data_IF_535079213256
#
_entry.id   IF_535079213256
#
_cell.length_a   1.000
_cell.length_b   1.000
_cell.length_c   1.000
_cell.angle_alpha   90.00
_cell.angle_beta   90.00
_cell.angle_gamma   90.00
#
_symmetry.space_group_name_H-M   'P 1'
#
loop_
_entity.id
_entity.type
_entity.pdbx_description
1 polymer ?
#
# COMPACT_ATOMS: atom_id res chain seq x y z
N UNK A 1 -72.47 27.69 45.81
CA UNK A 1 -73.15 26.25 47.00
C UNK A 1 -72.13 25.06 46.60
N UNK A 2 -71.15 25.07 46.64
CA UNK A 2 -70.68 24.93 48.76
C UNK A 2 -69.21 24.43 48.66
N UNK A 3 -68.53 25.46 49.46
CA UNK A 3 -67.79 25.44 50.29
C UNK A 3 -66.10 25.48 50.14
N UNK A 4 -65.47 26.19 50.94
CA UNK A 4 -64.18 26.29 51.31
C UNK A 4 -63.35 25.56 52.16
N UNK A 5 -62.40 24.45 52.25
CA UNK A 5 -61.68 24.71 53.03
C UNK A 5 -60.05 24.33 52.46
N UNK A 6 -59.17 25.16 52.56
CA UNK A 6 -57.53 25.47 53.61
C UNK A 6 -57.08 24.28 53.99
N UNK A 7 -56.28 23.64 54.23
CA UNK A 7 -55.24 23.16 54.85
C UNK A 7 -53.73 23.19 54.12
N UNK A 8 -52.94 24.33 55.05
CA UNK A 8 -51.54 23.27 54.87
C UNK A 8 -50.40 23.42 54.04
N UNK A 9 -49.34 23.83 54.36
CA UNK A 9 -48.08 23.79 53.68
C UNK A 9 -47.36 22.75 54.89
N UNK A 10 -46.94 22.11 54.38
CA UNK A 10 -45.23 21.07 54.59
C UNK A 10 -44.96 20.24 53.66
N UNK A 11 -44.05 19.73 53.38
CA UNK A 11 -42.64 19.75 53.69
C UNK A 11 -41.64 19.54 52.75
N UNK A 12 -40.74 20.10 53.40
CA UNK A 12 -39.08 19.77 52.46
C UNK A 12 -39.52 18.53 51.73
N UNK A 13 -39.56 18.61 50.55
CA UNK A 13 -38.34 17.12 49.72
C UNK A 13 -37.23 17.65 48.72
N UNK A 14 -35.57 17.46 49.41
CA UNK A 14 -34.89 17.66 48.80
C UNK A 14 -34.92 16.76 47.52
N UNK A 15 -35.62 17.05 46.58
CA UNK A 15 -34.81 15.85 45.15
C UNK A 15 -33.30 16.25 44.68
N UNK A 16 -32.44 15.43 45.06
CA UNK A 16 -31.30 15.44 44.81
C UNK A 16 -31.80 15.11 43.21
N UNK A 17 -31.43 15.75 42.49
CA UNK A 17 -31.10 15.22 40.66
C UNK A 17 -30.38 14.73 40.63
N UNK A 18 -30.32 13.61 40.60
CA UNK A 18 -29.40 12.75 40.06
C UNK A 18 -29.31 12.74 38.54
N UNK A 19 -28.28 13.48 38.42
CA UNK A 19 -27.77 14.04 36.70
C UNK A 19 -26.91 12.37 36.75
N UNK A 20 -27.88 11.74 35.99
CA UNK A 20 -27.31 10.08 35.28
C UNK A 20 -26.23 10.91 33.84
N UNK A 21 -25.30 10.49 34.48
CA UNK A 21 -24.24 11.27 33.17
C UNK A 21 -24.77 9.91 32.49
N UNK A 22 -25.20 9.47 31.58
CA UNK A 22 -25.38 9.15 30.35
C UNK A 22 -24.08 8.91 29.51
N UNK A 23 -23.13 8.51 30.05
CA UNK A 23 -21.88 8.07 29.74
C UNK A 23 -21.83 7.68 28.31
N UNK A 24 -22.17 8.26 27.25
CA UNK A 24 -22.25 7.90 25.93
C UNK A 24 -20.41 7.32 25.32
N UNK A 25 -20.51 5.72 25.51
CA UNK A 25 -19.71 5.41 25.12
C UNK A 25 -19.40 5.44 23.17
N UNK A 26 -17.98 6.12 23.17
CA UNK A 26 -17.95 6.99 22.05
C UNK A 26 -17.25 5.59 21.68
N UNK A 27 -18.22 4.83 21.19
CA UNK A 27 -17.49 3.85 20.48
C UNK A 27 -16.81 4.05 19.37
N UNK A 28 -15.52 4.90 19.29
CA UNK A 28 -14.49 4.54 18.45
C UNK A 28 -14.13 3.25 18.16
N UNK A 29 -14.87 2.76 17.36
CA UNK A 29 -14.44 1.46 16.34
C UNK A 29 -12.82 1.50 16.68
N UNK A 30 -11.92 1.21 17.09
CA UNK A 30 -10.84 1.08 16.07
C UNK A 30 -10.72 -0.14 15.36
N UNK A 31 -11.48 0.40 14.04
CA UNK A 31 -11.35 -0.97 13.13
C UNK A 31 -9.94 -1.33 12.65
N UNK A 32 -9.48 -1.98 13.54
CA UNK A 32 -8.18 -2.83 12.88
C UNK A 32 -8.24 -2.65 11.14
N UNK A 33 -7.25 -2.26 10.77
CA UNK A 33 -7.17 -2.66 9.22
C UNK A 33 -5.80 -3.40 9.12
N UNK A 34 -6.24 -4.72 8.73
CA UNK A 34 -4.79 -5.25 8.21
C UNK A 34 -4.35 -5.17 6.65
N UNK A 35 -3.23 -4.78 6.65
CA UNK A 35 -2.38 -4.39 5.81
C UNK A 35 -1.39 -5.55 5.41
N UNK A 36 -1.55 -6.27 4.62
CA UNK A 36 -0.34 -7.16 3.74
C UNK A 36 0.24 -6.82 2.76
N UNK A 37 1.73 -6.97 3.13
CA UNK A 37 3.07 -6.80 1.71
C UNK A 37 3.40 -8.23 1.73
N UNK A 38 3.43 -8.54 0.41
CA UNK A 38 4.37 -9.02 -0.41
C UNK A 38 5.80 -8.99 -1.07
N UNK A 39 6.22 -8.81 -0.20
CA UNK A 39 8.27 -8.22 -0.69
C UNK A 39 8.93 -9.41 -1.36
N UNK A 40 9.71 -8.35 -2.45
CA UNK A 40 10.79 -9.36 -3.24
C UNK A 40 11.60 -7.80 -3.89
N UNK A 41 12.97 -8.55 -4.43
CA UNK A 41 13.62 -8.08 -4.69
C UNK A 41 14.98 -8.61 -5.21
N UNK A 42 15.87 -7.85 -5.97
CA UNK A 42 16.94 -8.41 -6.80
C UNK A 42 16.43 -9.49 -7.46
N UNK A 43 15.45 -9.25 -8.76
CA UNK A 43 14.57 -10.13 -9.57
C UNK A 43 15.02 -9.35 -11.24
N UNK A 44 16.06 -10.21 -11.17
CA UNK A 44 16.97 -9.76 -12.61
C UNK A 44 16.32 -10.23 -13.96
N UNK A 45 15.22 -11.87 -13.61
CA UNK A 45 14.98 -12.85 -14.53
C UNK A 45 13.57 -13.09 -14.61
N UNK A 46 12.78 -13.44 -15.49
CA UNK A 46 11.81 -13.93 -15.79
C UNK A 46 11.93 -15.62 -16.10
N UNK A 47 12.30 -16.15 -15.51
CA UNK A 47 12.66 -17.72 -15.20
C UNK A 47 11.69 -18.68 -15.09
N UNK A 48 11.33 -19.41 -15.82
CA UNK A 48 9.68 -19.92 -15.09
C UNK A 48 10.47 -20.71 -13.96
N UNK A 49 9.24 -21.03 -13.08
CA UNK A 49 9.49 -22.09 -11.91
C UNK A 49 10.28 -23.27 -12.03
N UNK A 50 11.70 -23.09 -11.21
CA UNK A 50 12.94 -24.51 -11.69
C UNK A 50 12.48 -25.72 -11.46
N UNK A 51 11.99 -26.28 -12.39
CA UNK A 51 11.30 -27.77 -12.60
C UNK A 51 9.76 -28.10 -10.87
N UNK A 52 9.25 -27.02 -10.78
CA UNK A 52 8.15 -26.88 -9.84
C UNK A 52 8.79 -26.31 -8.66
N UNK A 53 10.25 -26.12 -8.48
CA UNK A 53 10.77 -26.35 -7.21
C UNK A 53 11.04 -25.05 -6.75
N UNK A 54 11.52 -24.12 -6.98
CA UNK A 54 12.04 -22.56 -6.49
C UNK A 54 11.62 -21.29 -7.35
N UNK A 55 11.00 -20.71 -7.33
CA UNK A 55 11.47 -19.10 -8.11
C UNK A 55 9.84 -18.85 -9.04
N UNK A 56 10.31 -18.07 -9.45
CA UNK A 56 8.86 -18.15 -11.04
C UNK A 56 7.82 -16.76 -10.71
N UNK A 57 8.53 -15.91 -11.58
CA UNK A 57 7.38 -14.48 -11.19
C UNK A 57 6.03 -15.30 -11.31
N UNK A 58 5.14 -15.87 -12.66
CA UNK A 58 3.91 -16.61 -12.21
C UNK A 58 3.62 -17.24 -10.98
N UNK A 59 5.00 -17.56 -10.31
CA UNK A 59 4.63 -18.13 -8.68
C UNK A 59 4.17 -17.07 -8.10
N UNK A 60 4.56 -16.38 -7.92
CA UNK A 60 4.51 -15.45 -6.84
C UNK A 60 3.27 -14.45 -7.38
N UNK A 61 2.91 -14.18 -8.30
CA UNK A 61 1.81 -13.90 -9.07
C UNK A 61 0.77 -14.45 -8.58
N UNK A 62 0.54 -16.01 -8.61
CA UNK A 62 -0.50 -16.62 -8.24
C UNK A 62 -0.68 -16.68 -6.47
N UNK A 63 0.65 -16.23 -5.90
CA UNK A 63 0.41 -16.26 -4.36
C UNK A 63 -0.16 -14.80 -4.01
N UNK A 64 0.39 -13.79 -4.47
CA UNK A 64 -1.05 -12.64 -5.03
C UNK A 64 -2.05 -12.63 -4.82
N UNK A 65 -2.22 -13.28 -5.88
CA UNK A 65 -4.14 -13.61 -6.21
C UNK A 65 -4.34 -14.74 -4.74
N UNK A 66 -3.78 -15.58 -4.39
CA UNK A 66 -4.33 -16.39 -3.19
C UNK A 66 -4.58 -15.06 -1.97
N UNK A 67 -3.55 -14.87 -2.22
CA UNK A 67 -3.35 -13.75 -0.57
C UNK A 67 -4.07 -12.85 -0.46
N UNK A 68 -4.77 -12.02 -1.53
CA UNK A 68 -5.86 -10.69 -1.86
C UNK A 68 -6.88 -11.07 -1.97
N UNK A 69 -7.50 -12.65 -1.63
CA UNK A 69 -8.28 -13.16 -1.51
C UNK A 69 -8.93 -13.10 -0.21
N UNK A 70 -8.05 -13.28 0.55
CA UNK A 70 -8.42 -13.41 2.13
C UNK A 70 -8.08 -11.97 2.59
N UNK A 71 -7.12 -11.81 2.28
CA UNK A 71 -7.18 -10.00 3.30
C UNK A 71 -7.22 -9.15 1.57
N UNK A 72 -8.28 -7.70 2.26
CA UNK A 72 -8.57 -7.22 1.06
C UNK A 72 -7.58 -5.77 0.77
N UNK A 73 -6.18 -5.59 1.95
CA UNK A 73 -5.59 -4.74 1.62
C UNK A 73 -4.07 -5.11 1.07
N UNK A 74 -3.90 -6.11 0.40
CA UNK A 74 -2.45 -6.82 -0.09
C UNK A 74 -1.77 -5.74 -1.09
N UNK A 75 -0.89 -5.59 -0.91
CA UNK A 75 0.25 -4.97 -2.05
C UNK A 75 1.72 -6.00 -2.52
N UNK A 76 1.75 -6.29 -3.38
CA UNK A 76 2.65 -6.63 -4.08
C UNK A 76 4.36 -5.52 -4.24
N UNK A 77 5.55 -5.59 -3.73
CA UNK A 77 5.83 -4.54 -3.83
C UNK A 77 7.35 -5.21 -3.63
N UNK A 78 8.16 -4.23 -4.75
CA UNK A 78 9.61 -4.69 -5.24
C UNK A 78 10.52 -3.56 -4.66
N UNK A 79 11.59 -4.45 -4.36
CA UNK A 79 13.02 -3.84 -3.50
C UNK A 79 14.23 -3.08 -4.51
N UNK A 80 13.26 -3.12 -5.81
CA UNK A 80 14.38 -2.47 -6.99
C UNK A 80 14.96 -3.58 -7.27
N UNK A 81 15.92 -3.47 -8.07
CA UNK A 81 16.98 -4.05 -8.81
C UNK A 81 16.44 -5.37 -9.81
N UNK A 82 15.74 -4.25 -10.85
CA UNK A 82 14.87 -5.48 -11.82
C UNK A 82 15.52 -5.59 -13.48
N UNK A 83 15.61 -4.18 -13.37
CA UNK A 83 15.70 -3.59 -14.88
C UNK A 83 17.45 -4.17 -15.54
N UNK A 84 18.18 -4.89 -14.55
CA UNK A 84 19.51 -5.05 -14.80
C UNK A 84 20.29 -6.15 -13.92
N UNK A 85 21.04 -7.05 -13.72
CA UNK A 85 21.70 -7.16 -15.17
C UNK A 85 21.63 -8.91 -15.68
N UNK A 86 20.38 -9.09 -16.49
CA UNK A 86 20.39 -10.03 -17.12
C UNK A 86 20.61 -10.27 -19.04
N UNK A 87 21.20 -11.34 -19.23
CA UNK A 87 20.98 -11.63 -20.80
C UNK A 87 19.71 -10.42 -21.69
N UNK A 88 18.64 -11.17 -20.97
CA UNK A 88 17.34 -10.33 -21.84
C UNK A 88 17.54 -9.05 -21.43
N UNK A 89 17.61 -8.51 -20.35
CA UNK A 89 17.47 -6.96 -19.70
C UNK A 89 18.72 -6.50 -20.73
N UNK A 90 20.13 -6.84 -20.91
CA UNK A 90 21.38 -6.31 -21.97
C UNK A 90 20.37 -6.11 -23.64
N UNK A 91 19.47 -7.08 -23.47
CA UNK A 91 18.69 -6.89 -25.00
C UNK A 91 17.94 -5.82 -25.18
N UNK A 92 16.99 -6.16 -24.31
CA UNK A 92 15.81 -5.00 -24.07
C UNK A 92 15.70 -4.01 -23.33
N UNK A 93 16.78 -3.66 -22.93
CA UNK A 93 16.74 -2.62 -21.55
C UNK A 93 16.22 -2.67 -20.61
N UNK A 94 15.33 -4.10 -20.08
CA UNK A 94 14.42 -4.17 -18.99
C UNK A 94 13.07 -3.94 -19.65
N UNK A 95 12.47 -3.59 -20.43
CA UNK A 95 11.29 -3.70 -21.08
C UNK A 95 10.85 -4.94 -21.00
N UNK A 96 11.14 -5.94 -21.12
CA UNK A 96 10.57 -7.54 -20.46
C UNK A 96 10.44 -7.65 -19.34
N UNK A 97 11.26 -6.90 -18.56
CA UNK A 97 11.06 -6.87 -16.70
C UNK A 97 9.73 -6.04 -16.17
N UNK A 98 9.67 -4.95 -17.34
CA UNK A 98 8.26 -4.26 -16.44
C UNK A 98 6.94 -5.03 -17.17
N UNK A 99 6.67 -5.54 -18.53
CA UNK A 99 5.89 -6.27 -18.94
C UNK A 99 5.99 -7.14 -18.27
N UNK A 100 6.44 -8.25 -17.14
CA UNK A 100 6.38 -9.17 -17.00
C UNK A 100 5.95 -8.99 -15.31
N UNK A 101 6.32 -7.91 -14.59
CA UNK A 101 5.97 -7.01 -13.97
C UNK A 101 4.27 -6.65 -13.74
N UNK A 102 4.25 -5.93 -14.61
CA UNK A 102 2.79 -5.22 -15.30
C UNK A 102 1.55 -6.56 -14.94
N UNK A 103 2.28 -7.52 -15.98
CA UNK A 103 1.40 -9.12 -15.78
C UNK A 103 1.16 -9.54 -14.53
N UNK A 104 2.16 -9.35 -14.00
CA UNK A 104 1.93 -10.16 -12.52
C UNK A 104 1.62 -9.56 -11.27
N UNK A 105 1.16 -8.32 -12.06
CA UNK A 105 0.60 -7.40 -10.61
C UNK A 105 1.48 -6.48 -9.70
N UNK A 106 2.53 -6.07 -9.92
CA UNK A 106 3.01 -5.45 -8.74
C UNK A 106 2.39 -4.00 -8.52
N UNK A 107 2.34 -3.55 -7.30
CA UNK A 107 1.68 -2.34 -7.00
C UNK A 107 2.81 -1.22 -6.59
N UNK A 108 4.27 -1.78 -6.07
CA UNK A 108 4.91 -1.04 -5.47
C UNK A 108 6.55 -1.21 -6.43
N UNK A 109 7.18 -0.21 -6.58
CA UNK A 109 8.48 -0.55 -6.96
C UNK A 109 9.45 0.86 -5.97
N UNK A 110 10.74 0.85 -5.86
CA UNK A 110 11.54 1.60 -5.43
C UNK A 110 13.05 1.58 -5.91
N UNK A 111 13.67 2.25 -6.09
CA UNK A 111 14.10 2.17 -7.87
C UNK A 111 15.99 1.25 -6.82
N UNK A 112 17.02 0.39 -7.50
CA UNK A 112 17.58 -0.02 -6.98
C UNK A 112 18.57 0.58 -7.67
N UNK A 113 20.27 0.36 -7.44
CA UNK A 113 21.11 1.05 -8.26
C UNK A 113 21.19 0.66 -9.81
N UNK A 114 20.92 -1.13 -9.93
CA UNK A 114 20.89 -1.36 -10.99
C UNK A 114 19.48 -0.90 -12.03
N UNK A 115 18.85 0.08 -11.53
CA UNK A 115 18.01 0.78 -12.28
C UNK A 115 18.35 1.72 -13.78
N UNK A 116 19.79 2.65 -13.37
CA UNK A 116 20.09 3.79 -13.90
C UNK A 116 21.36 2.95 -15.10
N UNK A 117 21.80 1.13 -15.30
CA UNK A 117 22.54 1.32 -15.91
C UNK A 117 22.47 1.37 -17.51
N UNK A 118 20.92 1.52 -17.74
CA UNK A 118 21.10 1.73 -19.36
C UNK A 118 20.56 2.81 -19.48
N UNK A 119 20.84 3.98 -18.56
CA UNK A 119 21.02 5.37 -18.83
C UNK A 119 19.53 5.77 -18.21
N UNK A 120 19.46 7.45 -18.25
CA UNK A 120 18.20 8.07 -17.51
C UNK A 120 16.87 8.31 -18.36
N UNK A 121 17.09 8.00 -19.78
CA UNK A 121 15.86 8.39 -20.54
C UNK A 121 15.48 6.72 -20.80
N UNK A 122 16.66 5.76 -20.85
CA UNK A 122 15.75 4.54 -20.65
C UNK A 122 14.88 4.37 -19.35
N UNK A 123 16.00 4.57 -18.58
CA UNK A 123 14.83 4.71 -17.61
C UNK A 123 13.53 5.41 -17.07
N UNK A 124 13.39 6.63 -17.05
CA UNK A 124 12.38 7.17 -17.97
C UNK A 124 11.24 6.38 -18.78
N UNK A 125 11.71 6.06 -19.89
CA UNK A 125 10.76 5.26 -20.78
C UNK A 125 10.39 4.00 -19.59
N UNK A 126 10.52 3.11 -18.83
CA UNK A 126 10.69 2.10 -18.39
C UNK A 126 9.62 2.47 -17.29
N UNK A 127 9.40 3.46 -16.53
CA UNK A 127 8.96 3.56 -15.56
C UNK A 127 7.64 4.52 -16.07
N UNK A 128 7.33 4.49 -17.70
CA UNK A 128 6.38 5.17 -18.30
C UNK A 128 5.37 4.11 -18.81
N UNK A 129 6.42 3.03 -19.09
CA UNK A 129 5.63 1.51 -19.65
C UNK A 129 4.99 0.92 -17.99
N UNK A 130 5.32 1.31 -16.84
CA UNK A 130 5.10 0.69 -15.88
C UNK A 130 3.50 0.78 -15.60
N UNK A 131 2.86 -0.52 -14.90
CA UNK A 131 1.28 -0.40 -14.51
C UNK A 131 1.35 -0.43 -13.24
N UNK A 132 2.32 0.05 -12.24
CA UNK A 132 2.54 0.36 -10.46
C UNK A 132 3.83 1.55 -10.63
N UNK A 133 3.58 1.71 -9.24
CA UNK A 133 3.99 2.91 -8.57
C UNK A 133 5.63 3.03 -8.45
N UNK A 134 6.44 3.74 -9.09
CA UNK A 134 7.99 4.06 -8.38
C UNK A 134 7.69 4.93 -7.07
N UNK A 135 8.71 4.64 -6.37
CA UNK A 135 8.57 5.34 -5.23
C UNK A 135 10.31 5.77 -5.13
N UNK A 136 10.73 7.05 -4.78
CA UNK A 136 11.57 7.72 -4.85
C UNK A 136 11.66 8.46 -3.88
N UNK A 137 12.53 8.80 -2.61
CA UNK A 137 13.05 10.11 -1.93
C UNK A 137 13.96 10.65 -1.58
N UNK A 138 15.46 9.82 -2.48
CA UNK A 138 16.66 10.19 -2.22
C UNK A 138 17.35 9.83 -3.63
N UNK A 139 16.78 9.42 -4.69
CA UNK A 139 17.36 9.40 -6.53
C UNK A 139 16.87 10.78 -6.62
N UNK A 140 17.74 11.96 -7.15
CA UNK A 140 17.61 13.06 -7.79
C UNK A 140 17.75 13.53 -8.68
N UNK A 141 17.12 13.99 -9.33
CA UNK A 141 17.51 14.48 -10.99
C UNK A 141 18.55 15.59 -10.61
N UNK A 142 19.67 15.43 -11.01
CA UNK A 142 20.51 16.51 -10.95
C UNK A 142 20.65 17.75 -11.67
N UNK A 143 19.44 17.56 -12.74
CA UNK A 143 19.22 19.34 -13.59
C UNK A 143 18.44 19.74 -12.69
N UNK A 144 17.20 19.17 -11.94
CA UNK A 144 16.02 19.95 -10.74
C UNK A 144 16.33 19.87 -9.67
N UNK A 145 17.10 19.15 -8.79
CA UNK A 145 16.79 18.81 -7.54
C UNK A 145 15.92 18.18 -6.77
N UNK A 146 15.05 17.87 -7.93
CA UNK A 146 13.93 16.96 -7.40
C UNK A 146 13.87 15.49 -6.99
N UNK A 147 13.19 14.90 -6.39
CA UNK A 147 13.30 13.40 -6.38
C UNK A 147 12.98 12.57 -7.76
N UNK A 148 14.12 11.72 -8.31
CA UNK A 148 13.69 11.03 -9.59
C UNK A 148 12.40 10.76 -9.42
N UNK A 149 11.58 10.66 -10.77
CA UNK A 149 10.22 10.58 -10.83
C UNK A 149 9.30 11.24 -10.19
N UNK A 150 9.71 11.90 -9.25
CA UNK A 150 8.36 12.53 -8.21
C UNK A 150 8.54 11.74 -6.91
N UNK A 151 7.58 12.19 -6.15
CA UNK A 151 6.81 11.40 -4.73
C UNK A 151 6.11 10.32 -5.22
N UNK A 152 5.54 10.46 -6.93
CA UNK A 152 5.22 8.76 -7.24
C UNK A 152 5.15 9.04 -8.56
N UNK A 153 5.73 8.22 -9.69
CA UNK A 153 5.72 8.31 -10.44
C UNK A 153 4.85 7.00 -11.38
N UNK A 154 3.17 7.62 -11.81
CA UNK A 154 2.87 6.51 -12.52
C UNK A 154 2.96 6.92 -13.86
#
# INVERSE_FOLDING_TARGET
MNIVRSVSNASLGLIFALVVLVGVPSAASERDVRLTLLQVNDVYQSLPVDRGQAGGLARLATLKRRIAAESKYTLLCLGGDTLSPSVASNYFKGKQMIETWNAGGLDLAVFGNHEFDFGPEVLVERVKESQFTWLSSNAVDAATGEPFGGPSAS
#
